data_IF_253845577135
#
_entry.id   IF_253845577135
#
_cell.length_a   1.000
_cell.length_b   1.000
_cell.length_c   1.000
_cell.angle_alpha   90.00
_cell.angle_beta   90.00
_cell.angle_gamma   90.00
#
_symmetry.space_group_name_H-M   'P 1'
#
loop_
_entity.id
_entity.type
_entity.pdbx_description
1 polymer ?
#
# COMPACT_ATOMS: atom_id res chain seq x y z
N UNK A 1 7.72 16.52 18.81
CA UNK A 1 6.05 16.36 18.36
C UNK A 1 5.60 15.55 17.69
N UNK A 2 5.05 13.91 18.19
CA UNK A 2 4.86 13.02 17.78
C UNK A 2 3.49 13.27 17.40
N UNK A 3 3.62 13.04 15.62
CA UNK A 3 1.64 13.44 15.79
C UNK A 3 1.26 12.16 15.62
N UNK A 4 0.10 11.96 17.03
CA UNK A 4 -0.74 11.28 17.30
C UNK A 4 -1.70 10.55 16.24
N UNK A 5 -1.52 9.31 15.43
CA UNK A 5 -2.53 8.59 14.73
C UNK A 5 -3.42 9.07 14.53
N UNK A 6 -4.28 9.75 15.37
CA UNK A 6 -5.39 10.55 15.45
C UNK A 6 -5.50 11.78 14.47
N UNK A 7 -4.44 12.28 14.29
CA UNK A 7 -3.81 13.24 13.02
C UNK A 7 -4.31 13.00 11.86
N UNK A 8 -3.74 11.64 11.28
CA UNK A 8 -3.94 11.32 9.50
C UNK A 8 -5.63 10.72 9.68
N UNK A 9 -6.06 10.59 10.62
CA UNK A 9 -7.84 10.48 10.34
C UNK A 9 -8.69 11.64 9.75
N UNK A 10 -7.78 13.19 10.05
CA UNK A 10 -8.06 14.41 9.76
C UNK A 10 -8.04 14.67 8.58
N UNK A 11 -6.99 14.15 7.49
CA UNK A 11 -6.78 14.16 6.66
C UNK A 11 -7.60 13.70 5.35
N UNK A 12 -7.84 14.54 4.49
CA UNK A 12 -8.63 13.65 2.87
C UNK A 12 -8.09 12.35 2.42
N UNK A 13 -8.87 11.35 2.79
CA UNK A 13 -8.70 10.24 2.31
C UNK A 13 -9.34 10.13 0.66
N UNK A 14 -8.63 8.85 0.12
CA UNK A 14 -9.09 8.24 -0.99
C UNK A 14 -9.15 7.16 -0.96
N UNK A 15 -10.17 6.04 -1.55
CA UNK A 15 -10.22 4.81 -1.51
C UNK A 15 -10.44 4.10 -2.93
N UNK A 16 -9.32 3.28 -2.80
CA UNK A 16 -9.40 2.66 -4.46
C UNK A 16 -9.93 1.33 -4.18
N UNK A 17 -10.53 0.87 -4.43
CA UNK A 17 -11.04 -1.00 -4.84
C UNK A 17 -10.53 -1.65 -5.54
N UNK A 18 -10.68 -2.93 -5.83
CA UNK A 18 -9.87 -4.03 -6.27
C UNK A 18 -8.93 -3.57 -7.01
N UNK A 19 -7.73 -3.05 -6.20
CA UNK A 19 -5.91 -2.77 -6.32
C UNK A 19 -5.91 -4.20 -6.24
N UNK A 20 -4.60 -4.47 -6.99
CA UNK A 20 -3.51 -5.47 -6.46
C UNK A 20 -2.38 -4.69 -5.81
N UNK A 21 -2.15 -5.04 -5.10
CA UNK A 21 -1.22 -4.52 -3.84
C UNK A 21 -0.20 -5.53 -3.40
N UNK A 22 1.25 -4.77 -4.21
CA UNK A 22 2.88 -5.18 -3.75
C UNK A 22 3.34 -5.26 -2.55
N UNK A 23 3.75 -6.20 -1.58
CA UNK A 23 4.48 -5.65 -0.61
C UNK A 23 5.94 -6.89 -0.74
N UNK A 24 6.89 -5.79 -0.21
CA UNK A 24 8.36 -6.35 0.10
C UNK A 24 8.07 -6.97 1.42
N UNK A 25 9.22 -7.80 1.68
CA UNK A 25 9.38 -8.20 3.35
C UNK A 25 8.01 -8.50 4.32
N UNK A 26 6.32 -9.49 3.29
CA UNK A 26 5.61 -9.21 4.09
C UNK A 26 5.58 -10.05 5.51
N UNK A 27 5.25 -9.39 6.70
CA UNK A 27 5.26 -10.38 7.83
C UNK A 27 6.52 -10.30 8.69
N UNK A 28 7.86 -8.91 8.03
CA UNK A 28 9.07 -8.68 8.30
C UNK A 28 9.32 -7.26 9.07
N UNK A 29 10.24 -6.94 10.25
CA UNK A 29 10.13 -5.80 10.42
C UNK A 29 10.27 -4.99 9.60
N UNK A 30 10.64 -5.18 8.13
CA UNK A 30 11.38 -4.73 7.13
C UNK A 30 10.25 -4.27 5.83
N UNK A 31 8.98 -4.73 6.42
CA UNK A 31 8.00 -4.79 5.39
C UNK A 31 7.85 -3.35 4.66
N UNK A 32 7.61 -3.31 3.52
CA UNK A 32 7.60 -2.21 2.87
C UNK A 32 6.37 -2.57 1.51
N UNK A 33 5.57 -1.36 1.33
CA UNK A 33 4.44 -1.78 0.55
C UNK A 33 5.44 -0.57 -0.90
N UNK A 34 5.12 -1.96 -1.84
CA UNK A 34 5.99 -1.17 -3.16
C UNK A 34 5.02 -0.35 -4.40
N UNK A 35 3.32 -0.81 -3.48
CA UNK A 35 2.45 0.56 -4.82
C UNK A 35 1.04 -0.62 -4.80
N UNK A 36 0.30 0.16 -5.42
CA UNK A 36 -0.79 -0.58 -6.19
C UNK A 36 -1.26 -0.10 -7.71
N UNK A 37 -1.78 -1.40 -8.14
CA UNK A 37 -2.26 -1.64 -9.45
C UNK A 37 -3.07 -1.81 -9.90
N UNK A 38 -4.09 -1.08 -10.88
CA UNK A 38 -5.28 -1.59 -11.74
C UNK A 38 -5.39 -3.01 -12.45
N UNK A 39 -3.94 -3.21 -12.87
CA UNK A 39 -3.44 -4.17 -13.35
C UNK A 39 -3.09 -5.59 -12.66
N UNK A 40 -3.24 -6.74 -12.91
CA UNK A 40 -2.22 -7.57 -12.16
C UNK A 40 -1.10 -7.65 -13.22
N UNK A 41 -0.46 -7.05 -14.11
CA UNK A 41 0.73 -7.58 -14.86
C UNK A 41 1.44 -6.30 -14.56
N UNK A 42 1.25 -5.67 -14.21
CA UNK A 42 1.98 -4.32 -13.66
C UNK A 42 1.69 -4.73 -12.20
N UNK A 43 1.50 -5.23 -11.42
CA UNK A 43 1.94 -5.47 -10.06
C UNK A 43 3.03 -6.58 -10.24
N UNK A 44 2.46 -7.39 -10.89
CA UNK A 44 3.72 -8.76 -11.23
C UNK A 44 5.30 -7.83 -11.51
N UNK A 45 5.13 -7.18 -12.32
CA UNK A 45 6.32 -6.27 -12.96
C UNK A 45 6.62 -5.60 -12.15
N UNK A 46 6.16 -5.47 -10.85
CA UNK A 46 6.80 -4.40 -9.65
C UNK A 46 7.68 -5.60 -8.97
N UNK A 47 6.92 -6.99 -8.52
CA UNK A 47 6.78 -7.77 -7.30
C UNK A 47 8.45 -8.65 -8.04
N UNK A 48 8.37 -8.96 -9.24
CA UNK A 48 9.43 -9.20 -9.87
C UNK A 48 10.72 -8.54 -9.57
N UNK A 49 10.55 -6.81 -9.32
CA UNK A 49 11.70 -5.86 -9.13
C UNK A 49 12.14 -5.87 -7.53
N UNK A 50 11.03 -6.89 -6.62
CA UNK A 50 11.00 -6.60 -5.20
C UNK A 50 12.34 -7.92 -5.07
N UNK A 51 12.77 -7.43 -3.47
CA UNK A 51 14.17 -8.04 -3.28
C UNK A 51 13.76 -9.12 -2.11
N UNK A 52 12.93 -9.06 -1.35
CA UNK A 52 12.66 -9.90 0.00
C UNK A 52 12.09 -11.21 -1.38
N UNK A 53 12.36 -12.28 -0.28
CA UNK A 53 12.00 -13.45 -0.01
C UNK A 53 10.60 -13.55 0.06
N UNK A 54 9.94 -13.17 1.20
CA UNK A 54 8.93 -12.61 1.82
C UNK A 54 7.89 -11.61 0.93
N UNK A 55 7.95 -11.57 -0.61
CA UNK A 55 7.17 -10.70 -1.36
C UNK A 55 6.21 -10.74 -1.60
N UNK A 56 4.78 -10.48 -1.36
CA UNK A 56 3.40 -10.50 -1.49
C UNK A 56 2.51 -10.04 -2.78
N UNK A 57 1.85 -10.57 -3.16
CA UNK A 57 0.98 -9.45 -4.44
C UNK A 57 -0.52 -10.16 -4.05
N UNK A 58 -1.45 -9.41 -3.99
CA UNK A 58 -3.03 -9.94 -3.20
C UNK A 58 -3.72 -8.25 -3.69
N UNK A 59 -4.98 -8.72 -4.14
CA UNK A 59 -6.34 -7.99 -4.07
C UNK A 59 -6.76 -7.52 -3.12
N UNK A 60 -7.04 -6.00 -2.90
CA UNK A 60 -7.55 -5.19 -1.82
C UNK A 60 -8.49 -3.82 -2.36
N UNK A 61 -9.10 -3.83 -1.29
CA UNK A 61 -9.18 -2.08 -1.32
C UNK A 61 -8.47 -1.27 -0.71
N UNK A 62 -7.70 -0.30 -0.96
CA UNK A 62 -6.99 0.67 0.14
C UNK A 62 -7.18 1.88 -0.41
N UNK A 63 -6.89 2.56 1.22
CA UNK A 63 -7.49 3.50 1.36
C UNK A 63 -5.87 4.41 1.33
N UNK A 64 -5.75 5.86 0.97
CA UNK A 64 -4.75 6.66 1.34
C UNK A 64 -5.27 7.53 1.76
N UNK A 65 -4.02 8.40 2.41
CA UNK A 65 -4.32 10.14 2.90
C UNK A 65 -3.37 10.54 2.01
N UNK A 66 -3.75 11.60 2.20
CA UNK A 66 -3.68 12.83 1.39
C UNK A 66 -2.62 13.72 1.99
N UNK A 67 -1.60 13.89 2.00
CA UNK A 67 -0.55 14.96 2.40
C UNK A 67 -0.07 15.85 1.12
N UNK A 68 0.05 17.16 0.81
CA UNK A 68 0.01 17.68 -0.10
C UNK A 68 -0.36 17.03 -1.56
N UNK A 69 0.35 16.83 -2.31
CA UNK A 69 -0.04 16.18 -3.47
C UNK A 69 0.77 14.62 -3.39
N UNK A 70 0.93 14.33 -2.31
CA UNK A 70 1.00 12.99 -2.59
C UNK A 70 -0.31 12.35 -1.48
N UNK A 71 -0.32 11.24 -2.53
CA UNK A 71 -0.71 9.77 -1.11
C UNK A 71 0.17 9.16 -0.99
N UNK A 72 -0.27 8.55 0.51
CA UNK A 72 0.17 7.78 1.34
C UNK A 72 -0.60 6.36 1.72
N UNK A 73 -0.06 5.22 1.62
CA UNK A 73 -0.93 4.09 1.96
C UNK A 73 -1.28 4.40 3.76
N UNK A 74 -2.53 4.34 4.08
CA UNK A 74 -2.97 4.53 5.41
C UNK A 74 -3.39 2.86 5.90
N UNK A 75 -4.02 2.07 4.87
CA UNK A 75 -4.77 1.01 5.12
C UNK A 75 -5.22 0.17 3.65
N UNK A 76 -5.32 -1.25 4.13
CA UNK A 76 -5.90 -1.93 3.14
C UNK A 76 -6.86 -3.38 3.82
N UNK A 77 -7.84 -3.36 2.58
CA UNK A 77 -8.62 -4.90 2.93
C UNK A 77 -8.42 -5.72 2.08
N UNK A 78 -7.76 -7.07 2.53
CA UNK A 78 -7.57 -7.98 1.09
C UNK A 78 -8.81 -8.73 1.02
N UNK A 79 -9.32 -8.79 -0.61
CA UNK A 79 -10.45 -9.17 -1.16
C UNK A 79 -10.20 -10.33 -1.65
#
# INVERSE_FOLDING_TARGET
MLLDESFFDTLPTEVRYNQYVVIDGFGTLGESYLGTYASEIEAYKMYKKASSKYKRIFKANVTFVKIGNRNYMKSYEEI
#
